data_IF_463216282486
#
_entry.id   IF_463216282486
#
_cell.length_a   1.000
_cell.length_b   1.000
_cell.length_c   1.000
_cell.angle_alpha   90.00
_cell.angle_beta   90.00
_cell.angle_gamma   90.00
#
_symmetry.space_group_name_H-M   'P 1'
#
loop_
_entity.id
_entity.type
_entity.pdbx_description
1 polymer ?
#
# COMPACT_ATOMS: atom_id res chain seq x y z
N UNK A 1 -19.97 11.15 18.35
CA UNK A 1 -20.86 12.25 18.01
C UNK A 1 -21.10 11.99 16.37
N UNK A 2 -22.05 12.46 16.03
CA UNK A 2 -22.43 12.28 14.30
C UNK A 2 -22.49 13.33 13.97
N UNK A 3 -22.11 13.31 13.01
CA UNK A 3 -21.85 14.88 12.26
C UNK A 3 -22.81 14.77 10.89
N UNK A 4 -24.12 15.19 11.01
CA UNK A 4 -24.52 15.45 9.78
C UNK A 4 -24.06 16.62 9.23
N UNK A 5 -23.66 16.60 7.59
CA UNK A 5 -22.96 17.41 6.78
C UNK A 5 -24.60 17.80 5.95
N UNK A 6 -25.33 18.84 6.19
CA UNK A 6 -26.57 18.74 4.98
C UNK A 6 -26.18 19.34 3.54
N UNK A 7 -24.67 19.35 3.01
CA UNK A 7 -24.21 19.83 1.88
C UNK A 7 -23.01 18.65 1.77
N UNK A 8 -23.46 17.58 0.44
CA UNK A 8 -22.09 16.47 0.64
C UNK A 8 -20.39 16.63 0.22
N UNK A 9 -20.03 17.48 0.89
CA UNK A 9 -18.89 18.15 0.95
C UNK A 9 -18.49 18.86 2.48
N UNK A 10 -17.56 17.93 2.89
CA UNK A 10 -16.68 18.09 3.77
C UNK A 10 -15.65 18.67 3.11
N UNK A 11 -15.36 20.39 3.79
CA UNK A 11 -14.16 21.23 3.62
C UNK A 11 -13.39 21.15 4.85
N UNK A 12 -11.83 21.36 4.61
CA UNK A 12 -10.70 21.17 5.43
C UNK A 12 -10.96 22.14 6.71
N UNK A 13 -12.13 23.26 6.35
CA UNK A 13 -12.25 24.76 7.20
C UNK A 13 -13.23 23.98 8.64
N UNK A 14 -14.14 22.76 7.83
CA UNK A 14 -15.04 21.97 8.47
C UNK A 14 -14.40 21.61 9.50
N UNK A 15 -13.33 20.79 9.34
CA UNK A 15 -12.45 20.15 10.48
C UNK A 15 -12.02 20.90 11.75
N UNK A 16 -12.18 20.12 12.84
CA UNK A 16 -12.00 20.93 14.00
C UNK A 16 -10.27 21.33 14.28
N UNK A 17 -9.91 22.17 14.48
CA UNK A 17 -8.23 23.04 14.87
C UNK A 17 -7.57 21.92 15.43
N UNK A 18 -8.56 21.09 16.44
CA UNK A 18 -7.62 19.59 17.24
C UNK A 18 -7.47 18.71 15.65
N UNK A 19 -8.08 18.25 14.73
CA UNK A 19 -7.69 17.71 14.09
C UNK A 19 -6.26 18.09 12.87
N UNK A 20 -6.52 19.57 12.87
CA UNK A 20 -6.03 19.80 11.74
C UNK A 20 -4.38 19.69 12.61
N UNK A 21 -4.34 19.74 14.13
CA UNK A 21 -2.85 19.85 14.82
C UNK A 21 -2.36 18.22 14.92
N UNK A 22 -3.03 17.18 14.39
CA UNK A 22 -2.00 15.90 14.44
C UNK A 22 -0.96 16.17 13.03
N UNK A 23 0.16 15.22 13.55
CA UNK A 23 1.10 15.12 12.69
C UNK A 23 0.72 14.76 11.69
N UNK A 24 0.79 14.69 10.34
CA UNK A 24 0.56 14.31 9.28
C UNK A 24 1.24 13.23 8.90
N UNK A 25 0.98 11.84 9.33
CA UNK A 25 1.76 10.39 9.43
C UNK A 25 1.70 10.01 7.91
N UNK A 26 2.77 11.16 7.10
CA UNK A 26 2.94 10.87 5.77
C UNK A 26 4.14 9.22 5.71
N UNK A 27 4.22 8.72 5.11
CA UNK A 27 5.15 7.26 4.85
C UNK A 27 6.33 8.26 4.22
N UNK A 28 7.61 8.07 4.58
CA UNK A 28 8.71 8.09 3.93
C UNK A 28 8.97 7.39 2.28
N UNK A 29 9.59 8.33 1.18
CA UNK A 29 9.78 8.04 0.27
C UNK A 29 10.11 6.29 -0.15
N UNK A 30 10.94 6.00 0.87
CA UNK A 30 11.30 4.54 0.84
C UNK A 30 10.45 3.74 1.43
N UNK A 31 9.43 3.68 2.11
CA UNK A 31 8.64 3.27 2.78
C UNK A 31 7.31 3.00 1.62
N UNK A 32 7.12 4.45 0.84
CA UNK A 32 5.97 4.30 -0.30
C UNK A 32 6.51 3.00 -1.41
N UNK A 33 7.94 3.05 -2.08
CA UNK A 33 8.24 2.39 -2.30
C UNK A 33 8.35 1.39 -2.51
N UNK A 34 8.74 0.71 -1.01
CA UNK A 34 9.07 -0.81 -0.79
C UNK A 34 7.25 -1.10 -0.28
N UNK A 35 6.30 -0.36 -0.46
CA UNK A 35 5.15 -1.01 0.09
C UNK A 35 4.78 -0.82 -1.68
N UNK A 36 4.90 -0.17 -2.73
CA UNK A 36 4.59 -0.52 -3.83
C UNK A 36 4.92 -1.35 -4.83
N UNK A 37 6.13 -1.50 -5.17
CA UNK A 37 6.51 -3.08 -5.31
C UNK A 37 6.50 -4.06 -4.69
N UNK A 38 5.78 -4.48 -3.46
CA UNK A 38 5.35 -5.47 -2.95
C UNK A 38 3.99 -5.59 -3.17
N UNK A 39 2.85 -4.82 -3.48
CA UNK A 39 1.90 -4.59 -3.94
C UNK A 39 1.68 -4.72 -5.53
N UNK A 40 2.76 -4.35 -5.99
CA UNK A 40 2.56 -5.01 -7.53
C UNK A 40 3.25 -6.29 -7.62
N UNK A 41 4.33 -6.80 -7.01
CA UNK A 41 4.83 -8.13 -7.04
C UNK A 41 3.28 -9.30 -6.61
N UNK A 42 2.57 -8.64 -5.62
CA UNK A 42 1.55 -9.38 -5.17
C UNK A 42 0.51 -9.02 -6.44
N UNK A 43 0.29 -8.43 -6.92
CA UNK A 43 -1.41 -8.15 -8.14
C UNK A 43 -0.33 -9.30 -9.24
N UNK A 44 0.80 -9.04 -9.59
CA UNK A 44 1.60 -10.29 -10.94
C UNK A 44 1.22 -11.58 -10.25
N UNK A 45 1.72 -12.27 -9.29
CA UNK A 45 1.69 -13.29 -8.74
C UNK A 45 0.22 -13.90 -8.75
N UNK A 46 -0.73 -13.04 -8.02
CA UNK A 46 -2.14 -13.50 -8.12
C UNK A 46 -3.07 -13.45 -9.66
N UNK A 47 -2.54 -13.00 -10.64
CA UNK A 47 -2.84 -13.09 -11.79
C UNK A 47 -2.56 -14.16 -12.52
N UNK A 48 -0.40 -14.43 -12.06
CA UNK A 48 -0.38 -15.81 -12.69
C UNK A 48 -0.83 -16.97 -11.70
N UNK A 49 -1.60 -16.97 -11.48
CA UNK A 49 -2.80 -18.29 -10.17
C UNK A 49 -0.96 -18.64 -9.27
N UNK A 50 -0.37 -17.69 -8.57
CA UNK A 50 0.95 -18.09 -7.75
C UNK A 50 2.71 -18.16 -8.51
N UNK A 51 2.12 -18.82 -10.05
CA UNK A 51 3.48 -19.10 -10.18
C UNK A 51 4.46 -18.00 -10.26
N UNK A 52 5.28 -18.72 -9.19
CA UNK A 52 6.65 -17.62 -9.18
C UNK A 52 7.39 -17.35 -10.08
N UNK A 53 8.00 -18.74 -10.93
CA UNK A 53 8.72 -18.29 -11.88
C UNK A 53 8.09 -18.33 -13.22
N UNK A 54 6.80 -17.84 -13.44
CA UNK A 54 6.27 -16.66 -14.66
C UNK A 54 5.73 -15.43 -14.21
N UNK A 55 5.98 -14.95 -12.56
CA UNK A 55 5.69 -13.81 -12.34
C UNK A 55 6.94 -13.35 -12.17
N UNK A 56 8.30 -14.21 -12.36
CA UNK A 56 9.44 -13.75 -12.34
C UNK A 56 9.96 -13.26 -13.65
N UNK A 57 9.59 -14.08 -14.85
CA UNK A 57 10.01 -13.74 -15.88
C UNK A 57 9.16 -12.54 -16.68
N UNK A 58 7.76 -12.05 -16.19
CA UNK A 58 7.07 -11.22 -16.50
C UNK A 58 7.86 -9.56 -15.85
N UNK A 59 8.12 -9.73 -14.52
CA UNK A 59 8.72 -9.14 -13.65
C UNK A 59 9.89 -8.56 -14.24
N UNK A 60 11.10 -9.61 -15.21
CA UNK A 60 12.33 -9.53 -15.17
C UNK A 60 13.27 -9.39 -14.21
N UNK A 61 13.02 -10.21 -12.78
CA UNK A 61 13.64 -10.34 -11.68
C UNK A 61 13.66 -11.40 -11.29
N UNK A 62 14.98 -11.45 -10.69
CA UNK A 62 15.54 -13.15 -10.06
C UNK A 62 14.20 -13.64 -9.27
N UNK A 63 14.37 -14.81 -9.50
CA UNK A 63 13.27 -15.69 -8.34
C UNK A 63 13.22 -15.61 -7.35
N UNK A 64 14.63 -15.59 -6.80
CA UNK A 64 14.84 -15.38 -5.07
C UNK A 64 14.39 -14.38 -4.73
N UNK A 65 14.05 -13.08 -5.44
CA UNK A 65 13.65 -11.79 -4.92
C UNK A 65 12.10 -11.84 -4.17
N UNK A 66 11.39 -12.38 -5.53
CA UNK A 66 10.10 -12.77 -5.21
C UNK A 66 9.76 -13.81 -3.95
N UNK A 67 11.18 -14.42 -3.83
CA UNK A 67 10.96 -15.74 -2.72
C UNK A 67 11.22 -14.96 -1.37
N UNK A 68 11.91 -13.64 -1.23
CA UNK A 68 12.43 -13.05 -0.19
C UNK A 68 11.38 -12.23 0.28
N UNK A 69 10.55 -11.44 -0.54
CA UNK A 69 9.15 -11.05 -0.45
C UNK A 69 8.03 -11.68 0.38
N UNK A 70 8.14 -12.75 -0.03
CA UNK A 70 6.93 -13.65 0.47
C UNK A 70 7.17 -13.83 1.60
N UNK A 71 8.64 -14.20 2.01
CA UNK A 71 9.14 -14.12 3.83
C UNK A 71 8.61 -13.46 4.55
N UNK A 72 9.06 -12.11 4.12
CA UNK A 72 8.55 -11.14 4.61
C UNK A 72 6.88 -11.07 5.10
N UNK A 73 5.95 -11.42 4.06
CA UNK A 73 5.11 -10.84 4.58
C UNK A 73 3.93 -12.13 4.72
N UNK A 74 4.42 -13.35 5.61
CA UNK A 74 3.71 -14.17 6.38
C UNK A 74 4.03 -14.39 7.54
N UNK A 75 4.60 -13.42 8.16
CA UNK A 75 4.69 -12.86 9.60
C UNK A 75 4.57 -12.26 10.43
N UNK A 76 3.22 -12.29 9.65
CA UNK A 76 2.30 -10.79 10.08
C UNK A 76 0.62 -11.37 10.82
#
# INVERSE_FOLDING_TARGET
CVLSCELNIITEDMLSSHISRLPAHFMTLKEIELASRTKYIQNVLSFTGGNVSHAANILKIDRRTIQRLRKHSSQK
#
